data_IF_067816191076
#
_entry.id   IF_067816191076
#
_cell.length_a   1.000
_cell.length_b   1.000
_cell.length_c   1.000
_cell.angle_alpha   90.00
_cell.angle_beta   90.00
_cell.angle_gamma   90.00
#
_symmetry.space_group_name_H-M   'P 1'
#
loop_
_entity.id
_entity.type
_entity.pdbx_description
1 polymer ?
#
# COMPACT_ATOMS: atom_id res chain seq x y z
N UNK A 1 35.27 -2.52 -7.81
CA UNK A 1 34.03 -1.27 -7.55
C UNK A 1 33.67 -1.21 -6.43
N UNK A 2 34.47 0.55 -5.83
CA UNK A 2 34.75 1.24 -4.63
C UNK A 2 33.39 0.96 -3.98
N UNK A 3 33.64 1.10 -2.47
CA UNK A 3 33.14 1.39 -1.21
C UNK A 3 32.33 2.59 -1.03
N UNK A 4 33.14 3.56 -2.09
CA UNK A 4 32.29 4.70 -1.99
C UNK A 4 31.02 5.14 -3.23
N UNK A 5 30.94 4.20 -4.39
CA UNK A 5 29.45 3.88 -4.68
C UNK A 5 28.62 3.86 -3.87
N UNK A 6 28.69 2.39 -3.28
CA UNK A 6 27.64 1.86 -2.09
C UNK A 6 27.59 2.75 -1.07
N UNK A 7 28.14 3.71 -0.67
CA UNK A 7 28.16 4.87 0.60
C UNK A 7 27.45 6.38 -0.24
N UNK A 8 27.61 5.84 -1.57
CA UNK A 8 26.36 7.28 -1.86
C UNK A 8 25.48 6.83 -2.32
N UNK A 9 25.38 5.01 -2.79
CA UNK A 9 23.91 4.72 -3.31
C UNK A 9 22.91 4.48 -1.79
N UNK A 10 23.60 4.52 -0.31
CA UNK A 10 22.66 4.58 0.46
C UNK A 10 21.84 5.63 0.81
N UNK A 11 22.71 6.66 0.99
CA UNK A 11 22.33 8.31 1.15
C UNK A 11 21.18 8.41 0.10
N UNK A 12 21.87 8.55 -1.02
CA UNK A 12 20.74 8.66 -2.13
C UNK A 12 19.65 7.96 -2.11
N UNK A 13 18.62 6.69 -1.38
CA UNK A 13 17.78 6.25 -1.38
C UNK A 13 16.68 6.62 0.01
N UNK A 14 17.77 6.64 1.30
CA UNK A 14 17.11 8.04 2.10
C UNK A 14 16.71 9.26 1.73
N UNK A 15 17.42 10.36 0.91
CA UNK A 15 17.23 11.12 0.32
C UNK A 15 16.17 11.14 -0.29
N UNK A 16 15.81 10.00 -1.36
CA UNK A 16 14.44 10.38 -2.18
C UNK A 16 13.30 10.07 -1.16
N UNK A 17 13.54 9.47 -0.01
CA UNK A 17 12.72 8.88 1.07
C UNK A 17 12.29 10.55 1.65
N UNK A 18 12.90 11.24 1.72
CA UNK A 18 13.03 12.54 2.80
C UNK A 18 12.66 13.22 1.66
N UNK A 19 12.85 13.28 0.94
CA UNK A 19 12.39 14.32 -0.10
C UNK A 19 10.97 13.68 -0.53
N UNK A 20 10.85 12.86 -0.48
CA UNK A 20 8.74 12.22 -1.21
C UNK A 20 8.01 12.94 0.42
N UNK A 21 8.42 12.62 1.16
CA UNK A 21 7.98 13.59 2.64
C UNK A 21 7.75 15.03 2.31
N UNK A 22 9.01 15.76 1.97
CA UNK A 22 8.84 17.05 1.56
C UNK A 22 7.79 16.92 0.53
N UNK A 23 8.20 16.66 -0.15
CA UNK A 23 6.96 17.07 -1.64
C UNK A 23 5.61 16.57 -1.07
N UNK A 24 5.25 16.08 -0.19
CA UNK A 24 3.86 15.38 -0.23
C UNK A 24 3.92 17.01 0.88
N UNK A 25 4.57 16.81 1.68
CA UNK A 25 4.38 18.42 2.74
C UNK A 25 4.31 19.56 2.29
N UNK A 26 4.98 19.98 1.10
CA UNK A 26 4.75 20.89 0.11
C UNK A 26 3.65 20.87 -0.57
N UNK A 27 2.76 19.76 -0.93
CA UNK A 27 1.72 19.94 -1.57
C UNK A 27 0.06 20.05 -0.09
N UNK A 28 0.77 20.02 0.93
CA UNK A 28 0.07 19.91 1.64
C UNK A 28 -1.28 19.31 2.23
N UNK A 29 -2.52 19.84 2.52
CA UNK A 29 -3.54 18.83 2.52
C UNK A 29 -4.54 18.55 1.58
N UNK A 30 -4.14 20.15 0.55
CA UNK A 30 -4.49 20.48 -1.01
C UNK A 30 -3.87 18.80 -1.51
N UNK A 31 -2.91 18.22 -1.55
CA UNK A 31 -2.43 17.55 -2.44
C UNK A 31 -3.24 15.60 -2.16
N UNK A 32 -3.16 15.79 -0.48
CA UNK A 32 -3.19 14.20 -0.05
C UNK A 32 -5.12 14.39 -0.42
N UNK A 33 -5.97 15.61 -0.46
CA UNK A 33 -7.47 15.60 -0.60
C UNK A 33 -7.80 14.67 -1.95
N UNK A 34 -6.70 14.80 -3.17
CA UNK A 34 -6.90 13.69 -3.69
C UNK A 34 -6.76 12.44 -4.14
N UNK A 35 -6.21 11.93 -3.08
CA UNK A 35 -5.62 10.85 -2.99
C UNK A 35 -6.43 10.27 -1.86
N UNK A 36 -6.79 10.85 -0.62
CA UNK A 36 -7.77 10.19 0.66
C UNK A 36 -9.47 10.18 -0.86
N UNK A 37 -9.86 11.40 -1.28
CA UNK A 37 -11.20 11.47 -2.05
C UNK A 37 -11.23 10.03 -2.88
N UNK A 38 -10.31 9.22 -3.66
CA UNK A 38 -10.14 8.39 -4.16
C UNK A 38 -10.63 6.89 -2.96
N UNK A 39 -9.48 6.83 -2.52
CA UNK A 39 -9.12 5.82 -1.61
C UNK A 39 -9.87 5.41 -0.47
N UNK A 40 -10.44 6.34 0.37
CA UNK A 40 -11.14 6.22 1.65
C UNK A 40 -12.75 5.74 1.34
N UNK A 41 -13.06 5.81 -0.28
CA UNK A 41 -14.81 5.04 -0.18
C UNK A 41 -13.95 3.58 -1.00
N UNK A 42 -13.30 3.38 -1.32
CA UNK A 42 -12.65 2.04 -1.84
C UNK A 42 -12.29 0.92 -0.46
N UNK A 43 -11.84 1.62 0.59
CA UNK A 43 -11.21 1.25 1.60
C UNK A 43 -12.36 0.93 2.54
N UNK A 44 -13.13 1.85 2.51
CA UNK A 44 -14.52 1.57 3.50
C UNK A 44 -15.55 0.47 3.12
N UNK A 45 -15.59 1.05 1.68
CA UNK A 45 -16.35 -0.40 1.09
C UNK A 45 -15.57 -2.14 1.15
N UNK A 46 -14.77 -2.02 0.94
CA UNK A 46 -13.48 -3.02 1.17
C UNK A 46 -13.71 -3.67 2.51
N UNK A 47 -13.80 -3.04 3.74
CA UNK A 47 -13.97 -3.31 5.14
C UNK A 47 -15.65 -3.90 5.21
N UNK A 48 -16.47 -3.64 4.95
CA UNK A 48 -17.49 -3.35 5.00
C UNK A 48 -18.38 -5.09 3.96
N UNK A 49 -17.28 -4.81 2.53
CA UNK A 49 -17.35 -6.06 2.10
C UNK A 49 -16.83 -7.66 2.77
N UNK A 50 -15.72 -6.91 3.68
CA UNK A 50 -15.24 -8.17 3.92
C UNK A 50 -15.59 -8.89 5.02
N UNK A 51 -16.47 -8.09 6.19
CA UNK A 51 -17.29 -8.13 7.14
C UNK A 51 -18.76 -8.56 6.85
N UNK A 52 -19.28 -8.47 5.95
CA UNK A 52 -20.46 -8.27 5.33
C UNK A 52 -19.93 -10.87 4.42
N UNK A 53 -19.36 -10.65 3.99
CA UNK A 53 -18.84 -11.94 3.13
C UNK A 53 -18.48 -13.14 4.70
N UNK A 54 -17.86 -12.65 5.53
CA UNK A 54 -17.13 -13.18 6.92
C UNK A 54 -18.32 -13.46 7.80
N UNK A 55 -19.28 -12.65 8.05
CA UNK A 55 -20.36 -12.94 8.88
C UNK A 55 -21.93 -12.58 8.65
N UNK A 56 -22.04 -12.74 7.25
CA UNK A 56 -23.55 -12.41 7.03
C UNK A 56 -24.05 -13.73 6.25
N UNK A 57 -25.63 -14.28 6.77
CA UNK A 57 -25.75 -15.44 6.14
C UNK A 57 -26.75 -14.96 4.88
N UNK A 58 -26.51 -13.98 4.29
CA UNK A 58 -27.23 -13.22 2.85
C UNK A 58 -25.96 -12.82 2.20
N UNK A 59 -24.93 -13.21 2.41
CA UNK A 59 -23.59 -13.20 1.75
C UNK A 59 -23.33 -13.60 0.40
N UNK A 60 -24.34 -14.57 0.06
CA UNK A 60 -24.30 -15.39 -1.35
C UNK A 60 -25.43 -14.33 -2.26
N UNK A 61 -26.38 -13.65 -1.83
CA UNK A 61 -27.04 -13.11 -2.30
C UNK A 61 -26.54 -11.42 -2.62
N UNK A 62 -25.89 -11.40 -1.79
CA UNK A 62 -25.33 -9.50 -2.01
C UNK A 62 -23.45 -9.48 -2.72
N UNK A 63 -23.19 -10.95 -2.89
CA UNK A 63 -22.20 -10.92 -3.49
C UNK A 63 -21.62 -10.63 -4.95
N UNK A 64 -22.92 -11.05 -5.79
CA UNK A 64 -22.72 -9.54 -7.15
C UNK A 64 -22.74 -8.80 -7.04
N UNK A 65 -23.32 -7.94 -6.43
CA UNK A 65 -23.69 -6.43 -6.53
C UNK A 65 -22.32 -5.70 -5.57
N UNK A 66 -22.28 -6.18 -4.86
CA UNK A 66 -21.06 -6.05 -3.66
C UNK A 66 -19.60 -5.71 -4.50
N UNK A 67 -19.49 -7.12 -4.95
CA UNK A 67 -17.92 -7.44 -6.06
C UNK A 67 -18.22 -6.25 -7.19
N UNK A 68 -19.22 -6.42 -8.14
CA UNK A 68 -19.55 -4.91 -8.59
C UNK A 68 -19.22 -3.70 -8.25
N UNK A 69 -19.51 -3.46 -6.98
CA UNK A 69 -19.38 -2.09 -6.68
C UNK A 69 -17.57 -2.05 -6.06
N UNK A 70 -17.39 -2.97 -5.60
CA UNK A 70 -15.82 -3.34 -5.26
C UNK A 70 -14.92 -3.04 -6.78
N UNK A 71 -15.17 -3.30 -7.69
CA UNK A 71 -14.96 -3.17 -8.77
C UNK A 71 -15.10 -1.50 -9.60
N UNK A 72 -15.97 -1.48 -9.57
CA UNK A 72 -16.00 0.34 -10.04
C UNK A 72 -15.28 0.99 -8.56
N UNK A 73 -15.38 1.10 -7.12
CA UNK A 73 -14.50 1.65 -6.47
C UNK A 73 -13.26 1.24 -6.59
N UNK A 74 -12.75 0.52 -7.15
CA UNK A 74 -11.14 0.44 -7.25
C UNK A 74 -10.77 0.97 -8.58
N UNK A 75 -11.59 0.98 -9.65
CA UNK A 75 -11.20 2.03 -10.69
C UNK A 75 -11.15 3.40 -9.94
N UNK A 76 -11.96 3.72 -9.56
CA UNK A 76 -12.22 5.15 -9.10
C UNK A 76 -10.97 5.80 -8.45
N UNK A 77 -10.58 4.54 -7.39
CA UNK A 77 -9.59 4.23 -6.55
C UNK A 77 -8.25 5.06 -7.33
N UNK A 78 -8.27 3.98 -8.33
CA UNK A 78 -6.68 3.84 -9.12
C UNK A 78 -7.11 5.18 -9.89
N UNK A 79 -7.72 5.73 -10.75
CA UNK A 79 -8.17 7.13 -10.97
C UNK A 79 -7.61 7.81 -10.34
N UNK A 80 -7.90 7.82 -9.22
CA UNK A 80 -8.02 9.72 -8.36
C UNK A 80 -6.33 9.41 -7.87
N UNK A 81 -5.51 8.36 -7.74
CA UNK A 81 -4.24 7.84 -7.32
C UNK A 81 -3.44 8.90 -8.48
N UNK A 82 -3.78 8.12 -9.86
CA UNK A 82 -3.14 8.78 -10.74
C UNK A 82 -3.48 10.39 -10.90
N UNK A 83 -4.14 10.81 -11.22
CA UNK A 83 -4.75 12.48 -10.28
C UNK A 83 -3.01 12.85 -9.38
N UNK A 84 -3.49 12.56 -8.25
CA UNK A 84 -2.72 12.72 -7.23
C UNK A 84 -1.22 12.55 -7.86
N UNK A 85 -0.80 11.87 -8.41
CA UNK A 85 0.74 11.79 -9.27
C UNK A 85 0.96 12.74 -10.02
N UNK A 86 -0.31 13.37 -10.70
CA UNK A 86 0.14 14.56 -11.19
C UNK A 86 -0.04 15.64 -10.48
N UNK A 87 -0.63 16.03 -9.74
CA UNK A 87 -1.04 17.02 -8.78
C UNK A 87 0.51 16.81 -8.27
N UNK A 88 1.42 16.02 -7.47
CA UNK A 88 2.54 16.07 -7.43
C UNK A 88 3.84 16.12 -7.80
N UNK A 89 3.86 15.73 -9.16
CA UNK A 89 4.80 16.48 -10.57
C UNK A 89 4.62 17.70 -10.64
N UNK A 90 3.36 18.19 -10.72
CA UNK A 90 3.01 19.52 -11.50
C UNK A 90 3.56 20.53 -9.72
N UNK A 91 3.60 20.09 -8.36
CA UNK A 91 4.14 20.62 -7.69
C UNK A 91 5.88 20.65 -7.36
N UNK A 92 6.10 19.62 -8.17
CA UNK A 92 8.09 19.14 -8.17
C UNK A 92 8.10 20.27 -9.02
N UNK A 93 7.35 20.46 -10.24
CA UNK A 93 8.11 21.76 -11.30
C UNK A 93 7.88 22.78 -10.83
N UNK A 94 6.92 23.59 -9.92
CA UNK A 94 6.65 24.83 -9.09
C UNK A 94 5.55 25.65 -10.29
N UNK A 95 5.29 24.19 -10.91
CA UNK A 95 3.68 24.75 -11.31
C UNK A 95 1.98 24.83 -10.79
N UNK A 96 1.22 25.51 -11.00
CA UNK A 96 -0.30 25.83 -10.06
C UNK A 96 -0.74 24.34 -10.97
N UNK A 97 -0.87 23.08 -9.69
CA UNK A 97 -1.64 21.84 -10.50
C UNK A 97 -3.06 22.22 -11.21
N UNK A 98 -2.88 21.52 -12.36
CA UNK A 98 -3.92 21.30 -13.37
C UNK A 98 -4.64 20.37 -13.23
N UNK A 99 -6.30 20.23 -12.89
CA UNK A 99 -6.78 19.48 -12.66
C UNK A 99 -7.60 19.03 -13.81
N UNK A 100 -7.93 17.65 -13.97
CA UNK A 100 -7.97 16.80 -14.92
C UNK A 100 -9.90 17.42 -15.29
N UNK A 101 -10.09 17.84 -16.74
CA UNK A 101 -11.49 17.48 -16.86
C UNK A 101 -12.11 16.24 -17.01
N UNK A 102 -13.75 16.62 -16.59
CA UNK A 102 -14.12 15.27 -16.44
C UNK A 102 -14.15 14.14 -17.55
N UNK A 103 -13.90 14.42 -18.82
CA UNK A 103 -13.37 13.60 -19.76
C UNK A 103 -11.77 12.67 -19.86
N UNK A 104 -10.90 13.80 -19.41
CA UNK A 104 -9.87 13.35 -19.47
C UNK A 104 -9.43 12.15 -17.72
N UNK A 105 -10.80 12.48 -17.04
CA UNK A 105 -10.59 11.38 -15.93
C UNK A 105 -11.07 10.39 -15.77
N UNK A 106 -12.25 10.32 -17.01
CA UNK A 106 -12.67 9.00 -17.37
C UNK A 106 -12.15 7.98 -18.13
N UNK A 107 -10.46 8.91 -18.98
CA UNK A 107 -9.78 8.49 -20.20
C UNK A 107 -8.74 7.94 -19.07
N UNK A 108 -8.18 8.33 -18.18
CA UNK A 108 -7.31 8.20 -16.75
C UNK A 108 -7.94 6.58 -16.17
N UNK A 109 -8.73 6.67 -15.81
CA UNK A 109 -9.79 5.63 -14.82
C UNK A 109 -9.86 4.28 -15.45
N UNK A 110 -10.56 4.53 -17.39
CA UNK A 110 -10.10 3.41 -17.90
C UNK A 110 -8.98 2.79 -18.54
N UNK A 111 -7.68 3.71 -18.50
CA UNK A 111 -6.04 3.53 -18.90
C UNK A 111 -5.95 2.21 -17.34
N UNK A 112 -6.53 3.26 -16.32
CA UNK A 112 -6.00 2.14 -15.26
C UNK A 112 -6.63 1.03 -15.07
N UNK A 113 -7.81 0.86 -15.37
CA UNK A 113 -8.56 -0.39 -14.96
C UNK A 113 -8.21 -1.41 -16.18
N UNK A 114 -7.95 -0.83 -17.30
CA UNK A 114 -6.70 -2.04 -18.40
C UNK A 114 -5.67 -2.88 -17.65
N UNK A 115 -5.12 -2.16 -16.87
CA UNK A 115 -3.78 -2.43 -16.82
C UNK A 115 -3.81 -3.06 -15.09
N UNK A 116 -3.98 -2.20 -14.06
CA UNK A 116 -4.18 -2.43 -12.59
C UNK A 116 -4.58 -3.80 -12.08
N UNK A 117 -6.21 -4.28 -12.91
CA UNK A 117 -6.43 -5.46 -12.02
C UNK A 117 -5.16 -7.06 -12.49
N UNK A 118 -4.18 -6.94 -13.58
CA UNK A 118 -3.25 -7.77 -13.72
C UNK A 118 -2.33 -7.89 -12.94
N UNK A 119 -2.20 -6.61 -11.58
CA UNK A 119 -1.15 -6.63 -10.44
C UNK A 119 -1.45 -8.18 -9.86
N UNK A 120 -2.57 -8.18 -9.59
CA UNK A 120 -2.78 -9.30 -8.34
C UNK A 120 -2.74 -10.50 -9.14
N UNK A 121 -2.39 -10.66 -10.28
CA UNK A 121 -2.37 -11.84 -10.70
C UNK A 121 -0.50 -12.07 -11.31
N UNK A 122 0.05 -11.17 -11.68
CA UNK A 122 1.37 -10.82 -11.89
C UNK A 122 2.39 -11.45 -10.16
N UNK A 123 1.35 -10.71 -9.28
CA UNK A 123 2.07 -10.68 -7.77
C UNK A 123 1.88 -11.98 -7.52
N UNK A 124 0.53 -12.85 -7.62
CA UNK A 124 0.46 -14.10 -7.50
C UNK A 124 1.50 -15.00 -7.96
N UNK A 125 2.34 -14.93 -9.14
CA UNK A 125 3.11 -15.51 -9.87
C UNK A 125 4.70 -15.11 -9.24
N UNK A 126 4.84 -13.87 -8.69
CA UNK A 126 5.99 -13.57 -8.06
C UNK A 126 6.37 -14.66 -6.76
N UNK A 127 5.25 -15.05 -6.30
CA UNK A 127 5.41 -15.87 -4.87
C UNK A 127 6.07 -17.29 -5.29
N UNK A 128 5.62 -18.03 -6.29
CA UNK A 128 6.23 -18.91 -6.48
C UNK A 128 7.85 -18.59 -6.92
N UNK A 129 8.58 -17.54 -7.61
CA UNK A 129 9.64 -17.21 -7.97
C UNK A 129 10.58 -16.71 -6.50
N UNK A 130 9.75 -16.78 -5.17
CA UNK A 130 10.44 -16.36 -4.57
C UNK A 130 10.43 -14.77 -4.15
N UNK A 131 9.82 -14.28 -4.78
CA UNK A 131 9.35 -12.76 -4.45
C UNK A 131 10.84 -12.24 -5.29
N UNK A 132 11.52 -12.56 -5.87
CA UNK A 132 12.40 -12.04 -6.81
C UNK A 132 12.21 -10.96 -7.25
N UNK A 133 11.28 -11.35 -8.60
CA UNK A 133 10.53 -10.46 -9.49
C UNK A 133 9.84 -9.37 -8.32
N UNK A 134 9.34 -9.64 -7.53
CA UNK A 134 8.19 -8.82 -7.05
C UNK A 134 8.52 -7.64 -7.02
N UNK A 135 9.44 -6.46 -6.56
CA UNK A 135 10.27 -5.40 -6.89
C UNK A 135 9.68 -4.49 -8.02
N UNK A 136 10.19 -4.88 -8.89
CA UNK A 136 10.33 -4.80 -10.48
C UNK A 136 8.83 -4.87 -10.76
N UNK A 137 8.16 -5.68 -10.25
CA UNK A 137 6.39 -5.47 -11.56
C UNK A 137 5.59 -4.60 -10.22
N UNK A 138 5.71 -4.32 -9.06
CA UNK A 138 5.11 -3.31 -8.52
C UNK A 138 5.76 -2.24 -8.89
N UNK A 139 6.77 -2.02 -8.90
CA UNK A 139 7.47 -0.51 -9.38
C UNK A 139 6.81 -0.26 -11.44
N UNK A 140 6.51 -1.50 -11.50
CA UNK A 140 5.85 -1.16 -12.84
C UNK A 140 4.42 -0.75 -13.12
N UNK A 141 3.71 -1.58 -11.81
CA UNK A 141 2.38 -0.63 -11.44
C UNK A 141 2.23 0.60 -11.18
N UNK A 142 3.25 0.72 -10.02
CA UNK A 142 3.33 2.37 -9.51
C UNK A 142 4.06 3.59 -10.88
N UNK A 143 4.80 2.93 -11.24
CA UNK A 143 5.38 3.99 -12.21
C UNK A 143 3.68 4.32 -13.31
N UNK A 144 3.18 3.31 -14.14
CA UNK A 144 1.86 3.66 -14.60
C UNK A 144 0.68 3.99 -14.18
N UNK A 145 0.84 3.91 -12.82
CA UNK A 145 -0.03 4.86 -12.29
C UNK A 145 -0.12 6.01 -11.87
N UNK A 146 1.44 6.76 -11.38
CA UNK A 146 1.91 7.74 -10.98
C UNK A 146 2.02 8.56 -13.00
N UNK A 147 2.34 8.10 -13.63
CA UNK A 147 2.50 8.13 -14.87
C UNK A 147 1.04 9.12 -15.94
N UNK A 148 0.23 7.86 -15.24
CA UNK A 148 -1.11 7.64 -16.05
C UNK A 148 -1.93 8.88 -16.31
N UNK A 149 -1.56 9.83 -15.78
CA UNK A 149 -2.19 11.69 -15.48
C UNK A 149 -1.18 12.40 -16.43
N UNK A 150 0.21 12.19 -16.52
CA UNK A 150 1.31 13.37 -17.01
C UNK A 150 1.69 12.58 -18.33
N UNK A 151 1.99 11.43 -18.71
CA UNK A 151 2.87 10.53 -19.96
C UNK A 151 1.58 10.06 -21.11
N UNK A 152 2.52 10.73 -22.32
CA UNK A 152 1.42 10.37 -23.50
C UNK A 152 0.94 8.80 -23.82
N UNK A 153 -0.27 8.84 -24.39
CA UNK A 153 -0.85 7.33 -24.29
C UNK A 153 -0.19 6.14 -25.38
N UNK A 154 0.20 6.89 -25.89
CA UNK A 154 1.25 5.83 -26.62
C UNK A 154 3.16 5.42 -25.72
N UNK A 155 3.21 6.03 -25.44
CA UNK A 155 4.39 5.61 -24.35
C UNK A 155 4.59 4.79 -22.84
N UNK A 156 3.45 5.35 -22.50
CA UNK A 156 3.18 5.48 -20.84
C UNK A 156 3.89 3.54 -20.14
N UNK A 157 3.07 2.81 -21.25
CA UNK A 157 3.91 1.25 -20.84
C UNK A 157 4.81 0.99 -20.70
N UNK A 158 5.49 1.76 -22.13
CA UNK A 158 7.05 1.74 -22.53
C UNK A 158 8.03 2.46 -21.27
N UNK A 159 7.55 3.21 -21.16
CA UNK A 159 8.29 4.42 -20.25
C UNK A 159 8.13 4.04 -18.31
N UNK A 160 6.95 3.65 -18.31
CA UNK A 160 6.60 2.18 -16.64
C UNK A 160 7.54 1.47 -16.91
N UNK A 161 7.79 0.78 -17.48
CA UNK A 161 8.89 -0.58 -18.22
C UNK A 161 10.18 -0.23 -17.72
N UNK A 162 10.79 0.86 -18.81
CA UNK A 162 11.56 1.17 -18.77
C UNK A 162 12.62 1.80 -17.48
N UNK A 163 11.50 2.58 -16.89
CA UNK A 163 11.75 2.81 -15.46
C UNK A 163 12.12 2.16 -14.37
N UNK A 164 10.94 1.35 -14.54
CA UNK A 164 11.27 0.11 -13.45
C UNK A 164 12.51 -0.72 -13.52
N UNK A 165 13.11 -1.11 -14.73
CA UNK A 165 14.12 -1.98 -14.84
C UNK A 165 15.85 -0.90 -14.96
N UNK A 166 15.28 0.21 -14.61
CA UNK A 166 16.64 1.75 -14.50
C UNK A 166 17.16 0.98 -13.27
N UNK A 167 16.81 0.78 -12.26
CA UNK A 167 17.32 1.60 -10.67
C UNK A 167 16.76 0.12 -10.09
N UNK A 168 16.79 -1.16 -9.89
CA UNK A 168 16.51 -2.62 -9.30
C UNK A 168 16.52 -1.89 -8.03
N UNK A 169 17.83 -1.90 -7.25
CA UNK A 169 18.42 -1.78 -6.03
C UNK A 169 17.45 -0.80 -5.32
N UNK A 170 17.04 0.24 -5.88
CA UNK A 170 15.91 1.12 -5.02
C UNK A 170 14.30 1.54 -5.18
N UNK A 171 14.26 -0.17 -6.15
CA UNK A 171 12.55 -0.80 -5.58
C UNK A 171 12.42 -1.82 -4.83
N UNK A 172 13.84 -2.38 -4.40
CA UNK A 172 13.94 -2.92 -2.92
C UNK A 172 13.47 -2.38 -2.01
N UNK A 173 14.65 -1.27 -1.53
CA UNK A 173 14.63 -0.14 -0.58
C UNK A 173 13.11 0.61 -0.21
N UNK A 174 12.70 1.01 -1.25
CA UNK A 174 11.48 1.61 -1.30
C UNK A 174 10.40 1.04 -1.00
N UNK A 175 10.26 -0.93 -1.24
CA UNK A 175 9.20 -1.38 -0.92
C UNK A 175 9.14 -1.75 0.17
N UNK A 176 10.65 -2.14 0.61
CA UNK A 176 10.65 -2.50 2.13
C UNK A 176 10.62 -1.28 3.04
N UNK A 177 10.91 -0.46 2.81
CA UNK A 177 10.51 0.56 3.77
C UNK A 177 8.89 1.11 3.54
N UNK A 178 8.05 1.63 2.33
CA UNK A 178 7.08 2.09 2.30
C UNK A 178 5.75 1.06 1.72
N UNK A 179 6.37 0.07 1.57
CA UNK A 179 5.27 -0.68 0.58
C UNK A 179 4.56 -1.07 1.79
N UNK A 180 2.79 -1.51 1.68
CA UNK A 180 2.68 -2.30 2.82
C UNK A 180 2.26 -3.41 2.44
N UNK A 181 2.98 -3.99 1.34
CA UNK A 181 2.21 -5.63 0.79
C UNK A 181 3.15 -6.61 1.68
N UNK A 182 3.85 -6.63 2.16
CA UNK A 182 4.39 -7.51 3.39
C UNK A 182 3.58 -7.83 4.66
N UNK A 183 3.14 -6.76 4.76
CA UNK A 183 1.92 -6.66 5.97
C UNK A 183 1.22 -7.51 5.70
N UNK A 184 0.85 -7.23 4.60
CA UNK A 184 -1.03 -8.06 3.80
C UNK A 184 -0.26 -9.60 3.19
N UNK A 185 1.02 -10.22 2.77
CA UNK A 185 1.53 -11.36 2.48
C UNK A 185 1.38 -11.95 4.19
N UNK A 186 2.06 -11.38 5.13
CA UNK A 186 1.72 -11.88 6.27
C UNK A 186 0.25 -12.23 6.87
N UNK A 187 -0.20 -11.96 6.75
CA UNK A 187 -1.73 -12.28 7.53
C UNK A 187 -2.17 -13.41 6.56
N UNK A 188 -1.92 -13.39 4.87
CA UNK A 188 -2.39 -14.39 4.36
C UNK A 188 -1.28 -15.80 4.30
N UNK A 189 -0.10 -15.63 5.08
CA UNK A 189 0.89 -16.70 5.75
C UNK A 189 0.60 -17.39 6.70
N UNK A 190 -0.14 -15.90 7.82
CA UNK A 190 -0.34 -16.73 8.77
C UNK A 190 -2.09 -17.37 9.27
N UNK A 191 -2.54 -17.34 8.14
CA UNK A 191 -3.74 -18.18 8.14
C UNK A 191 -3.53 -19.45 7.26
N UNK A 192 -2.42 -19.43 6.23
CA UNK A 192 -2.02 -20.18 5.20
C UNK A 192 -1.02 -21.82 6.30
N UNK A 193 0.01 -21.00 6.64
CA UNK A 193 0.54 -21.84 8.25
C UNK A 193 -0.59 -22.42 8.94
N UNK A 194 -1.20 -21.74 9.16
CA UNK A 194 -2.12 -22.19 10.63
C UNK A 194 -3.12 -23.07 9.92
N UNK A 195 -3.58 -23.17 9.21
CA UNK A 195 -4.64 -24.18 8.37
C UNK A 195 -3.21 -25.36 7.97
N UNK A 196 -2.31 -25.03 7.16
CA UNK A 196 -1.57 -26.48 6.88
C UNK A 196 -1.17 -26.73 8.41
N UNK A 197 -0.13 -26.27 9.33
CA UNK A 197 -0.04 -26.92 10.71
C UNK A 197 -1.26 -27.85 11.03
N UNK A 198 -2.84 -27.35 11.29
CA UNK A 198 -4.12 -28.10 11.20
C UNK A 198 -4.04 -29.60 10.50
N UNK A 199 -3.93 -29.26 9.26
CA UNK A 199 -4.16 -30.42 8.71
C UNK A 199 -3.31 -31.80 8.76
N UNK A 200 -1.76 -30.91 8.34
CA UNK A 200 -0.58 -31.76 8.99
C UNK A 200 -1.28 -32.45 10.42
N UNK A 201 -0.88 -31.61 11.14
CA UNK A 201 -1.54 -32.11 12.87
C UNK A 201 -2.87 -33.51 12.84
N UNK A 202 -3.74 -33.17 12.12
CA UNK A 202 -4.52 -34.08 11.96
C UNK A 202 -4.23 -35.35 11.65
N UNK A 203 -3.24 -35.24 10.14
CA UNK A 203 -2.92 -36.49 9.42
C UNK A 203 -1.91 -36.90 10.41
N UNK A 204 -1.17 -36.59 11.44
CA UNK A 204 -0.18 -37.30 11.87
C UNK A 204 -0.78 -37.62 13.63
N UNK A 205 -1.92 -37.44 13.48
CA UNK A 205 -2.78 -37.63 14.78
C UNK A 205 -2.43 -36.97 16.37
N UNK A 206 -2.10 -35.95 16.39
CA UNK A 206 -1.59 -34.84 16.62
C UNK A 206 -2.69 -34.35 17.32
N UNK A 207 -3.53 -34.57 18.86
CA UNK A 207 -4.10 -33.78 19.22
C UNK A 207 -3.80 -31.66 19.06
N UNK A 208 -3.85 -31.22 18.52
CA UNK A 208 -3.88 -29.75 18.42
C UNK A 208 -4.20 -29.53 19.82
N UNK A 209 -5.38 -29.77 20.34
CA UNK A 209 -6.20 -29.70 22.10
C UNK A 209 -4.77 -29.57 22.80
N UNK A 210 -3.52 -30.50 22.68
CA UNK A 210 -2.51 -30.66 23.41
C UNK A 210 -2.17 -29.20 23.92
N UNK A 211 -1.84 -28.12 23.36
CA UNK A 211 -0.99 -27.16 23.81
C UNK A 211 -2.40 -25.83 24.11
N UNK A 212 -2.95 -26.08 23.37
CA UNK A 212 -4.06 -24.77 23.53
C UNK A 212 -3.39 -23.69 22.60
N UNK A 213 -4.13 -22.50 22.80
CA UNK A 213 -3.67 -21.72 21.86
C UNK A 213 -2.27 -21.20 21.68
N UNK A 214 -1.72 -21.10 22.85
CA UNK A 214 -0.41 -20.78 23.16
C UNK A 214 0.55 -21.34 22.43
N UNK A 215 1.14 -22.40 21.64
CA UNK A 215 1.80 -22.32 20.56
C UNK A 215 1.24 -21.33 19.05
N UNK A 216 0.55 -21.60 18.91
CA UNK A 216 -0.03 -20.45 18.12
C UNK A 216 0.03 -19.29 18.36
N UNK A 217 0.14 -18.75 19.50
CA UNK A 217 0.49 -16.98 19.52
C UNK A 217 2.04 -16.72 19.58
N UNK A 218 2.42 -17.88 20.04
CA UNK A 218 4.14 -17.98 20.19
C UNK A 218 4.56 -17.91 18.32
N UNK A 219 4.28 -18.89 17.59
CA UNK A 219 4.68 -19.12 16.17
C UNK A 219 4.42 -17.77 15.61
N UNK A 220 2.86 -17.10 16.16
CA UNK A 220 2.44 -16.49 15.07
C UNK A 220 3.52 -14.68 15.81
N UNK A 221 3.72 -14.81 17.02
CA UNK A 221 4.86 -13.90 17.52
C UNK A 221 6.13 -14.02 16.82
N UNK A 222 6.52 -15.38 17.24
CA UNK A 222 8.19 -15.34 16.30
C UNK A 222 7.93 -14.91 14.29
N UNK A 223 6.98 -15.30 13.95
CA UNK A 223 7.05 -14.96 12.21
C UNK A 223 6.56 -13.11 12.55
N UNK A 224 5.88 -13.14 13.25
CA UNK A 224 5.72 -11.38 13.24
C UNK A 224 7.60 -10.44 13.27
N UNK A 225 8.19 -11.15 14.30
CA UNK A 225 9.70 -10.49 14.23
C UNK A 225 10.18 -11.09 13.64
N UNK A 226 10.47 -11.93 13.42
CA UNK A 226 11.98 -12.84 12.79
C UNK A 226 11.28 -12.94 11.06
N UNK A 227 10.16 -12.64 10.59
CA UNK A 227 9.31 -12.55 8.94
C UNK A 227 9.39 -11.28 8.63
N UNK A 228 8.04 -10.12 9.66
CA UNK A 228 7.60 -9.36 9.19
C UNK A 228 8.57 -8.05 9.41
N UNK A 229 8.86 -7.88 11.00
CA UNK A 229 9.65 -6.12 10.96
C UNK A 229 10.53 -6.45 10.26
N UNK A 230 11.69 -7.36 9.68
CA UNK A 230 12.85 -6.73 8.71
C UNK A 230 12.34 -6.95 7.15
N UNK A 231 10.29 -7.24 6.80
CA UNK A 231 10.45 -6.80 5.89
C UNK A 231 9.89 -5.36 5.08
N UNK A 232 9.51 -5.08 6.57
CA UNK A 232 8.16 -3.58 6.25
C UNK A 232 8.42 -2.89 7.75
N UNK A 233 9.68 -3.06 8.57
CA UNK A 233 9.77 -1.99 9.32
C UNK A 233 8.93 -0.63 10.17
N UNK A 234 8.69 -0.07 8.66
CA UNK A 234 7.79 1.18 9.27
C UNK A 234 6.23 0.60 9.35
N UNK A 235 6.15 -0.20 8.29
CA UNK A 235 4.46 -1.02 8.52
C UNK A 235 4.53 -1.39 9.64
N UNK A 236 5.30 -2.51 10.37
CA UNK A 236 5.13 -2.85 11.77
C UNK A 236 4.69 -1.57 12.88
N UNK A 237 5.57 -0.78 12.76
CA UNK A 237 5.08 0.47 13.58
C UNK A 237 4.13 1.20 13.74
N UNK A 238 3.62 1.72 12.06
CA UNK A 238 2.39 1.79 12.10
C UNK A 238 1.27 0.71 12.46
N UNK A 239 1.40 -0.07 12.08
CA UNK A 239 0.20 -1.12 12.62
C UNK A 239 0.10 -1.88 13.80
N UNK A 240 1.29 -1.52 14.88
CA UNK A 240 1.30 -1.36 16.23
C UNK A 240 0.56 -0.56 17.05
N UNK A 241 0.92 0.62 16.53
CA UNK A 241 0.29 2.20 16.90
C UNK A 241 -0.97 2.13 16.01
N UNK A 242 -1.61 1.45 15.30
CA UNK A 242 -2.65 1.78 14.77
C UNK A 242 -3.56 0.83 16.13
N UNK A 243 -3.05 -0.47 16.21
CA UNK A 243 -3.56 -1.79 16.91
C UNK A 243 -3.80 -1.08 18.68
N UNK A 244 -3.02 -0.12 19.26
CA UNK A 244 -2.96 -0.19 20.54
C UNK A 244 -3.83 1.16 20.40
N UNK A 245 -3.96 2.37 19.17
CA UNK A 245 -5.42 3.12 19.35
C UNK A 245 -6.61 2.34 19.59
N UNK A 246 -6.57 1.09 18.58
CA UNK A 246 -7.90 0.44 18.49
C UNK A 246 -8.16 -0.25 19.56
N UNK A 247 -6.77 -0.07 21.05
CA UNK A 247 -7.48 -1.19 21.82
C UNK A 247 -7.92 0.19 22.39
N UNK A 248 -7.09 1.11 22.96
CA UNK A 248 -7.25 2.11 23.43
C UNK A 248 -8.44 2.96 23.87
N UNK A 249 -9.17 3.39 22.18
CA UNK A 249 -10.23 3.92 22.02
C UNK A 249 -11.67 4.05 22.60
N UNK A 250 -12.00 2.17 22.51
CA UNK A 250 -13.32 2.37 23.58
C UNK A 250 -13.12 2.16 24.95
N UNK A 251 -11.41 1.98 25.16
CA UNK A 251 -11.71 2.22 26.90
C UNK A 251 -11.86 3.53 27.26
N UNK A 252 -11.29 4.93 26.20
CA UNK A 252 -11.41 5.92 26.28
C UNK A 252 -13.12 6.51 26.50
N UNK A 253 -13.71 5.69 25.19
CA UNK A 253 -14.78 6.00 25.20
C UNK A 253 -15.59 6.01 26.59
N UNK A 254 -15.63 4.68 26.85
CA UNK A 254 -16.58 4.45 27.94
C UNK A 254 -15.81 5.38 29.28
N UNK A 255 -14.29 5.61 29.59
CA UNK A 255 -14.59 6.47 30.26
C UNK A 255 -14.93 8.00 30.83
N UNK A 256 -14.70 8.17 29.50
CA UNK A 256 -15.19 10.13 28.78
C UNK A 256 -17.27 9.50 28.82
N UNK A 257 -17.77 8.55 28.46
CA UNK A 257 -19.25 8.48 28.25
C UNK A 257 -19.51 7.78 29.29
N UNK A 258 -19.52 6.60 29.60
CA UNK A 258 -19.70 5.87 30.47
C UNK A 258 -20.55 5.25 30.02
N UNK A 259 -20.63 4.50 28.27
CA UNK A 259 -21.37 3.80 27.51
C UNK A 259 -20.15 2.84 27.15
N UNK A 260 -20.92 1.75 27.39
CA UNK A 260 -20.14 0.24 27.33
C UNK A 260 -19.90 -0.35 25.87
N UNK A 261 -19.28 -0.07 25.00
CA UNK A 261 -19.32 -0.54 23.47
C UNK A 261 -19.23 -1.91 23.35
N UNK A 262 -19.58 -2.07 21.96
CA UNK A 262 -19.77 -3.63 21.76
C UNK A 262 -18.24 -4.21 21.37
N UNK A 263 -17.46 -3.67 21.60
CA UNK A 263 -15.29 -4.22 21.26
C UNK A 263 -15.33 -4.50 22.56
N UNK A 264 -15.58 -3.68 24.01
CA UNK A 264 -14.93 -4.12 25.13
C UNK A 264 -15.74 -5.04 25.81
N UNK A 265 -17.02 -5.48 25.60
CA UNK A 265 -18.04 -6.91 25.68
C UNK A 265 -17.08 -7.67 25.59
N UNK A 266 -16.96 -8.04 23.96
CA UNK A 266 -15.93 -9.16 23.54
C UNK A 266 -14.55 -9.21 23.99
N UNK A 267 -13.65 -8.30 24.42
CA UNK A 267 -12.54 -8.65 25.09
C UNK A 267 -11.58 -9.08 23.91
N UNK A 268 -11.00 -10.39 24.28
CA UNK A 268 -9.69 -10.57 23.71
C UNK A 268 -10.15 -10.60 22.25
N UNK A 269 -11.75 -11.45 21.55
CA UNK A 269 -12.10 -11.84 20.61
C UNK A 269 -12.60 -10.78 19.34
N UNK A 270 -12.62 -9.81 19.78
CA UNK A 270 -12.74 -8.60 18.55
C UNK A 270 -11.43 -8.07 18.10
N UNK A 271 -9.99 -8.56 18.67
CA UNK A 271 -9.00 -8.13 17.85
C UNK A 271 -8.74 -9.47 17.13
N UNK A 272 -9.13 -10.74 17.58
CA UNK A 272 -8.44 -11.77 16.95
C UNK A 272 -9.43 -11.86 15.83
N UNK A 273 -9.96 -11.13 15.21
CA UNK A 273 -10.20 -11.58 13.75
C UNK A 273 -10.27 -10.80 12.32
N UNK A 274 -10.80 -11.60 11.22
CA UNK A 274 -10.01 -11.24 10.20
C UNK A 274 -10.36 -9.56 10.03
N UNK A 275 -10.85 -9.27 10.89
CA UNK A 275 -11.81 -7.66 9.99
C UNK A 275 -10.97 -6.80 10.71
N UNK A 276 -10.98 -7.02 11.87
CA UNK A 276 -9.78 -6.30 12.93
C UNK A 276 -8.08 -5.76 11.83
N UNK A 277 -7.46 -7.14 11.69
CA UNK A 277 -6.53 -7.25 11.10
C UNK A 277 -6.35 -6.55 9.64
N UNK A 278 -7.54 -6.83 9.03
CA UNK A 278 -8.07 -5.84 7.21
C UNK A 278 -8.19 -3.96 7.89
N UNK A 279 -8.60 -4.17 9.17
CA UNK A 279 -8.75 -2.86 9.59
C UNK A 279 -7.36 -2.01 9.85
N UNK A 280 -6.56 -2.85 10.54
CA UNK A 280 -4.96 -2.19 10.81
C UNK A 280 -4.19 -1.97 9.44
N UNK A 281 -4.41 -3.36 8.28
CA UNK A 281 -3.64 -3.11 7.64
C UNK A 281 -4.11 -1.91 6.35
N UNK A 282 -5.55 -1.65 6.28
CA UNK A 282 -5.85 -0.44 5.21
C UNK A 282 -5.68 1.03 5.89
N UNK A 283 -5.50 0.67 7.68
CA UNK A 283 -5.06 2.06 7.98
C UNK A 283 -3.79 2.03 7.65
N UNK A 284 -2.72 1.17 7.48
CA UNK A 284 -0.97 1.29 7.26
C UNK A 284 -1.24 1.86 6.08
N UNK A 285 -1.96 0.98 4.83
CA UNK A 285 -2.28 1.24 3.46
C UNK A 285 -2.16 2.79 3.46
N UNK A 286 -3.48 3.61 3.84
CA UNK A 286 -4.05 4.74 4.00
C UNK A 286 -2.78 6.05 4.27
N UNK A 287 -1.96 5.45 5.23
CA UNK A 287 -0.73 6.17 5.95
C UNK A 287 0.06 6.60 4.68
N UNK A 288 1.17 4.71 4.01
CA UNK A 288 2.75 4.67 3.65
C UNK A 288 2.12 4.76 2.03
N UNK A 289 0.86 4.74 1.54
CA UNK A 289 0.97 4.60 -0.31
C UNK A 289 0.88 6.11 -0.37
N UNK A 290 0.49 6.98 -0.11
CA UNK A 290 0.87 8.34 -0.54
C UNK A 290 1.91 8.78 -0.66
N UNK A 291 2.91 8.00 0.64
CA UNK A 291 4.02 8.77 0.22
C UNK A 291 5.24 7.38 -0.78
N UNK A 292 4.48 6.11 -0.97
CA UNK A 292 4.95 5.80 -1.50
C UNK A 292 4.77 6.09 -3.41
N UNK A 293 3.75 6.47 -3.77
CA UNK A 293 3.35 7.17 -4.68
C UNK A 293 4.17 8.66 -4.95
N UNK A 294 4.45 9.35 -3.70
CA UNK A 294 5.29 10.60 -3.74
C UNK A 294 6.76 10.37 -4.48
N UNK A 295 7.24 9.28 -3.69
CA UNK A 295 8.77 8.73 -4.05
C UNK A 295 8.52 8.22 -5.95
N UNK A 296 7.79 7.23 -6.32
CA UNK A 296 7.63 6.72 -7.21
C UNK A 296 7.03 7.68 -8.54
N UNK A 297 6.25 9.18 -7.79
CA UNK A 297 6.85 10.37 -8.73
C UNK A 297 8.38 10.88 -8.91
N UNK A 298 8.99 11.17 -7.85
CA UNK A 298 10.09 11.35 -8.01
C UNK A 298 11.06 11.03 -8.84
N UNK A 299 10.72 9.67 -8.59
CA UNK A 299 11.69 8.18 -9.65
C UNK A 299 11.62 8.42 -10.55
N UNK A 300 10.28 8.65 -11.01
CA UNK A 300 9.40 9.33 -12.90
C UNK A 300 10.05 10.15 -13.03
N UNK A 301 10.08 11.05 -12.47
CA UNK A 301 10.77 12.42 -12.57
C UNK A 301 11.71 12.55 -12.87
N UNK A 302 13.06 12.04 -11.88
CA UNK A 302 14.61 12.02 -12.26
C UNK A 302 14.82 11.43 -13.43
N UNK A 303 13.86 10.11 -13.72
CA UNK A 303 14.32 9.15 -14.46
C UNK A 303 14.24 9.77 -15.98
N UNK A 304 13.06 10.64 -16.02
CA UNK A 304 13.08 11.14 -17.38
C UNK A 304 14.12 12.08 -17.62
N UNK A 305 14.19 13.07 -16.38
CA UNK A 305 14.78 14.62 -16.25
C UNK A 305 16.46 14.19 -16.88
N UNK A 306 17.00 12.40 -16.44
CA UNK A 306 18.19 12.51 -17.38
C UNK A 306 18.74 12.80 -18.61
N UNK A 307 17.15 12.32 -19.49
CA UNK A 307 17.36 13.06 -20.90
C UNK A 307 17.54 14.45 -21.06
N UNK A 308 16.65 15.22 -20.43
CA UNK A 308 16.01 16.47 -20.68
C UNK A 308 16.84 17.76 -20.10
N UNK A 309 17.11 17.53 -18.97
CA UNK A 309 18.12 18.17 -18.13
C UNK A 309 16.89 19.09 -17.07
N UNK A 310 15.64 18.65 -16.71
CA UNK A 310 14.58 19.42 -16.41
C UNK A 310 15.05 19.60 -15.16
N UNK A 311 15.67 18.63 -14.51
CA UNK A 311 16.01 18.88 -13.19
C UNK A 311 17.05 19.90 -12.26
N UNK A 312 17.95 19.48 -13.17
CA UNK A 312 18.80 21.46 -12.99
C UNK A 312 18.11 22.36 -12.78
N UNK A 313 16.96 22.72 -13.82
CA UNK A 313 16.47 23.72 -14.30
C UNK A 313 15.65 24.39 -12.99
N UNK A 314 14.88 23.01 -12.86
CA UNK A 314 13.84 22.84 -11.23
C UNK A 314 14.51 23.27 -10.13
N UNK A 315 15.57 22.94 -10.24
CA UNK A 315 16.75 23.53 -8.47
C UNK A 315 17.20 24.54 -8.60
N UNK A 316 17.62 25.21 -9.83
CA UNK A 316 17.71 26.25 -9.93
C UNK A 316 16.94 27.53 -9.13
N UNK A 317 15.79 27.00 -10.55
CA UNK A 317 14.21 27.55 -9.78
C UNK A 317 13.97 28.07 -8.64
N UNK A 318 14.17 27.16 -7.58
CA UNK A 318 14.15 26.53 -6.02
C UNK A 318 14.98 27.27 -5.59
N UNK A 319 16.50 27.53 -6.35
CA UNK A 319 17.36 27.65 -5.38
C UNK A 319 17.71 29.91 -5.72
N UNK A 320 16.85 30.23 -6.39
CA UNK A 320 16.65 31.55 -7.04
C UNK A 320 15.04 31.56 -6.13
N UNK A 321 14.29 31.13 -5.20
CA UNK A 321 13.14 31.60 -4.43
C UNK A 321 13.81 31.97 -3.30
#
# INVERSE_FOLDING_TARGET
MSKKHDELFSVSHFLLMDEALTLVRTGGPSALFFYYLGTLPFVAALLIFWNDMSYSSFAAEHALWTSLLMGMLFCWMKGWQAVYGRVLHDIRLGITPQLAGPAEFFRICFRQAMIQPWGIFLFMLCIPLLFLPFPWVNAFFQNHTVLGAVADKKELTRQSMTLAAKEKWQNYVIIWILSPWPLFLVFLSCFGLAALIIHFGEMYGIRTEFFGDLPWFVIGVLFIILGVWPASPLGVVLAVNILLLLIALPHLINMLTGVETVMLRSGYYWFANTTSLLTISCGVYLLLDPLLKAAYTLRCFYGMSLRSGTDLLVDLRLANK
#
